data_IF_882576613663
#
_entry.id   IF_882576613663
#
_cell.length_a   1.000
_cell.length_b   1.000
_cell.length_c   1.000
_cell.angle_alpha   90.00
_cell.angle_beta   90.00
_cell.angle_gamma   90.00
#
_symmetry.space_group_name_H-M   'P 1'
#
loop_
_entity.id
_entity.type
_entity.pdbx_description
1 polymer ?
#
# COMPACT_ATOMS: atom_id res chain seq x y z
N UNK A 1 -39.32 15.65 66.26
CA UNK A 1 -39.78 15.31 64.92
C UNK A 1 -39.43 16.26 63.78
N UNK A 2 -38.72 17.39 63.76
CA UNK A 2 -38.37 18.38 63.08
C UNK A 2 -36.89 17.54 62.11
N UNK A 3 -35.91 17.11 63.63
CA UNK A 3 -34.53 16.65 63.09
C UNK A 3 -35.29 15.04 62.60
N UNK A 4 -36.07 14.20 62.51
CA UNK A 4 -36.69 13.34 61.86
C UNK A 4 -36.53 13.39 59.98
N UNK A 5 -37.26 14.26 59.71
CA UNK A 5 -37.53 14.93 59.05
C UNK A 5 -36.72 15.91 58.12
N UNK A 6 -35.54 16.41 58.47
CA UNK A 6 -34.67 17.05 57.64
C UNK A 6 -33.93 15.36 57.48
N UNK A 7 -33.29 14.53 58.24
CA UNK A 7 -33.17 13.26 58.44
C UNK A 7 -33.61 12.42 56.70
N UNK A 8 -35.14 12.76 56.89
CA UNK A 8 -35.49 11.97 55.63
C UNK A 8 -35.37 12.37 54.71
N UNK A 9 -35.42 13.97 54.39
CA UNK A 9 -35.08 14.82 53.35
C UNK A 9 -33.63 14.65 52.80
N UNK A 10 -32.89 14.32 53.53
CA UNK A 10 -31.38 14.12 53.07
C UNK A 10 -31.14 12.66 52.46
N UNK A 11 -31.24 11.95 52.89
CA UNK A 11 -31.87 10.49 52.31
C UNK A 11 -32.33 10.73 51.38
N UNK A 12 -33.38 10.98 51.09
CA UNK A 12 -33.86 11.28 49.50
C UNK A 12 -33.14 11.81 48.75
N UNK A 13 -32.64 12.92 48.87
CA UNK A 13 -31.81 13.86 48.06
C UNK A 13 -30.20 13.10 47.78
N UNK A 14 -29.73 12.27 48.86
CA UNK A 14 -28.69 11.18 48.65
C UNK A 14 -28.82 9.94 47.63
N UNK A 15 -30.53 9.73 47.97
CA UNK A 15 -30.70 8.75 46.95
C UNK A 15 -30.66 8.97 45.33
N UNK A 16 -31.38 10.32 45.53
CA UNK A 16 -31.44 11.18 44.14
C UNK A 16 -30.10 10.87 43.32
N UNK A 17 -29.25 11.88 43.96
CA UNK A 17 -27.75 11.89 43.92
C UNK A 17 -26.93 10.42 43.10
N UNK A 18 -27.32 9.54 44.05
CA UNK A 18 -26.79 8.22 44.07
C UNK A 18 -27.55 7.15 42.53
N UNK A 19 -28.65 7.79 41.75
CA UNK A 19 -28.84 7.48 40.76
C UNK A 19 -28.55 7.90 39.82
N UNK A 20 -28.39 9.41 39.72
CA UNK A 20 -27.63 10.15 38.97
C UNK A 20 -26.29 9.47 38.94
N UNK A 21 -25.31 9.45 39.69
CA UNK A 21 -24.01 9.19 39.38
C UNK A 21 -24.28 7.68 38.61
N UNK A 22 -24.98 6.70 39.11
CA UNK A 22 -25.14 5.14 38.75
C UNK A 22 -25.51 5.70 36.84
N UNK A 23 -26.56 6.43 36.48
CA UNK A 23 -26.50 6.50 34.86
C UNK A 23 -25.14 7.10 34.64
N UNK A 24 -24.89 7.83 35.21
CA UNK A 24 -23.13 8.38 34.70
C UNK A 24 -22.86 7.60 34.53
N UNK A 25 -21.97 6.91 35.27
CA UNK A 25 -20.84 5.97 35.45
C UNK A 25 -21.29 4.65 34.43
N UNK A 26 -22.31 4.37 33.84
CA UNK A 26 -23.20 3.67 32.93
C UNK A 26 -22.78 4.24 31.77
N UNK A 27 -22.73 5.68 31.58
CA UNK A 27 -22.27 6.29 30.08
C UNK A 27 -20.79 5.92 30.28
N UNK A 28 -20.22 6.53 30.98
CA UNK A 28 -18.81 5.73 30.74
C UNK A 28 -18.54 4.85 30.35
N UNK A 29 -19.02 3.91 31.51
CA UNK A 29 -18.80 2.25 30.68
C UNK A 29 -19.25 1.80 29.08
N UNK A 30 -19.87 2.41 28.88
CA UNK A 30 -20.46 2.01 27.68
C UNK A 30 -19.30 2.92 26.54
N UNK A 31 -18.72 3.49 26.80
CA UNK A 31 -18.16 4.79 26.09
C UNK A 31 -16.54 3.77 26.02
N UNK A 32 -16.36 3.27 27.51
CA UNK A 32 -14.83 2.40 27.77
C UNK A 32 -14.91 1.51 26.96
N UNK A 33 -15.87 0.76 27.06
CA UNK A 33 -16.34 -0.76 25.77
C UNK A 33 -16.45 -0.35 24.63
N UNK A 34 -16.69 1.09 24.15
CA UNK A 34 -16.55 0.91 22.79
C UNK A 34 -15.37 1.32 22.51
N UNK A 35 -14.30 2.17 23.54
CA UNK A 35 -12.42 2.45 23.11
C UNK A 35 -12.07 1.31 23.00
N UNK A 36 -12.41 0.02 24.14
CA UNK A 36 -11.66 -1.21 23.85
C UNK A 36 -12.02 -2.05 22.54
N UNK A 37 -12.93 -1.80 21.66
CA UNK A 37 -13.29 -2.33 20.31
C UNK A 37 -12.41 -1.24 19.43
N UNK A 38 -12.70 0.04 19.43
CA UNK A 38 -11.57 0.58 18.61
C UNK A 38 -10.29 0.29 18.81
N UNK A 39 -9.28 0.20 19.82
CA UNK A 39 -7.93 -0.27 20.45
C UNK A 39 -7.63 -1.46 19.10
N UNK A 40 -9.03 -2.69 19.82
CA UNK A 40 -8.49 -4.13 18.90
C UNK A 40 -8.39 -3.85 17.67
N UNK A 41 -9.33 -3.04 16.91
CA UNK A 41 -9.84 -2.57 15.60
C UNK A 41 -8.43 -1.87 14.98
N UNK A 42 -8.03 -1.12 15.78
CA UNK A 42 -6.60 -0.46 14.82
C UNK A 42 -5.19 -1.26 15.47
N UNK A 43 -5.36 -1.78 16.29
CA UNK A 43 -4.13 -3.20 16.51
C UNK A 43 -3.80 -4.08 15.36
N UNK A 44 -5.55 -4.37 14.84
CA UNK A 44 -5.03 -5.38 13.33
C UNK A 44 -5.12 -4.97 12.94
N UNK A 45 -5.31 -3.93 12.66
CA UNK A 45 -5.14 -2.86 11.20
C UNK A 45 -3.45 -2.86 10.91
N UNK A 46 -3.04 -2.24 12.27
CA UNK A 46 -1.59 -2.21 12.11
C UNK A 46 -0.53 -3.49 12.03
N UNK A 47 -1.55 -4.43 12.52
CA UNK A 47 -0.59 -6.17 12.70
C UNK A 47 -0.75 -6.01 10.73
N UNK A 48 -1.95 -6.12 10.29
CA UNK A 48 -1.78 -6.01 8.62
C UNK A 48 -0.94 -5.64 7.94
N UNK A 49 -1.20 -3.84 8.25
CA UNK A 49 -0.07 -2.95 7.41
C UNK A 49 1.20 -3.60 7.27
N UNK A 50 1.76 -3.81 8.80
CA UNK A 50 2.88 -4.70 9.05
C UNK A 50 3.29 -5.99 8.54
N UNK A 51 2.11 -6.86 8.24
CA UNK A 51 2.26 -8.31 6.98
C UNK A 51 2.41 -7.88 5.92
N UNK A 52 1.57 -6.87 5.59
CA UNK A 52 1.95 -6.08 3.87
C UNK A 52 3.27 -5.36 3.37
N UNK A 53 3.88 -5.11 4.67
CA UNK A 53 5.19 -4.33 4.80
C UNK A 53 6.35 -5.32 4.78
N UNK A 54 6.05 -6.47 5.57
CA UNK A 54 7.11 -7.74 5.38
C UNK A 54 6.99 -8.58 4.27
N UNK A 55 5.64 -8.77 3.65
CA UNK A 55 5.49 -9.34 2.19
C UNK A 55 5.68 -8.84 1.41
N UNK A 56 5.63 -7.52 1.33
CA UNK A 56 6.54 -6.38 0.26
C UNK A 56 8.30 -6.93 0.01
N UNK A 57 8.02 -6.86 1.10
CA UNK A 57 10.13 -6.59 1.61
C UNK A 57 10.31 -8.03 1.26
N UNK A 58 9.81 -9.20 1.51
CA UNK A 58 10.35 -10.37 0.82
C UNK A 58 10.39 -10.74 -0.54
N UNK A 59 9.72 -9.88 -0.97
CA UNK A 59 9.59 -10.45 -2.60
C UNK A 59 10.27 -8.72 -3.51
N UNK A 60 11.10 -7.95 -2.69
CA UNK A 60 11.51 -6.82 -3.15
C UNK A 60 13.19 -7.22 -3.28
N UNK A 61 13.09 -7.10 -4.95
CA UNK A 61 14.98 -7.46 -5.28
C UNK A 61 16.11 -6.54 -4.16
N UNK A 62 16.77 -8.03 -3.75
CA UNK A 62 17.70 -7.03 -3.42
C UNK A 62 19.03 -6.34 -4.23
N UNK A 63 19.51 -4.88 -3.28
CA UNK A 63 20.39 -4.27 -4.86
C UNK A 63 21.78 -5.19 -4.69
N UNK A 64 22.14 -4.95 -5.65
CA UNK A 64 23.56 -5.30 -6.30
C UNK A 64 24.62 -3.92 -5.83
N UNK A 65 25.61 -4.51 -5.60
CA UNK A 65 27.06 -3.45 -5.74
C UNK A 65 27.92 -3.32 -7.34
N UNK A 66 27.66 -2.76 -7.70
CA UNK A 66 28.73 -2.40 -9.19
C UNK A 66 29.00 -1.11 -8.84
N UNK A 67 30.80 -1.02 -8.56
CA UNK A 67 32.07 0.09 -8.89
C UNK A 67 31.33 0.73 -7.26
N UNK A 68 31.01 -0.28 -6.19
CA UNK A 68 30.65 0.61 -4.74
C UNK A 68 28.59 1.31 -5.18
N UNK A 69 28.24 1.57 -6.12
CA UNK A 69 27.16 1.84 -6.39
C UNK A 69 25.82 0.80 -6.66
N UNK A 70 24.89 0.94 -5.43
CA UNK A 70 23.48 0.14 -5.32
C UNK A 70 23.31 0.16 -6.37
N UNK A 71 22.44 -1.14 -6.87
CA UNK A 71 21.94 -0.91 -8.37
C UNK A 71 21.21 -2.51 -8.14
N UNK A 72 19.95 -2.10 -8.75
CA UNK A 72 18.62 -3.21 -8.41
C UNK A 72 18.86 -3.84 -9.86
N UNK A 73 19.16 -5.40 -9.78
CA UNK A 73 19.39 -6.60 -11.14
C UNK A 73 17.96 -6.22 -11.77
N UNK A 74 18.34 -6.78 -12.78
CA UNK A 74 16.99 -7.53 -13.13
C UNK A 74 17.46 -8.08 -13.55
N UNK A 75 16.71 -9.84 -13.11
CA UNK A 75 17.02 -10.72 -13.58
C UNK A 75 16.44 -11.36 -15.14
N UNK A 76 17.32 -12.19 -15.81
CA UNK A 76 16.60 -13.13 -16.76
C UNK A 76 15.27 -13.54 -16.66
N UNK A 77 14.54 -13.58 -17.63
CA UNK A 77 12.60 -14.72 -17.06
C UNK A 77 13.29 -15.28 -17.67
N UNK A 78 12.66 -15.91 -16.46
CA UNK A 78 12.45 -17.88 -16.29
C UNK A 78 11.65 -18.50 -16.44
N UNK A 79 11.33 -19.76 -16.75
CA UNK A 79 9.64 -20.64 -17.17
C UNK A 79 9.36 -20.17 -16.20
N UNK A 80 9.35 -20.10 -15.00
CA UNK A 80 8.20 -19.80 -13.74
C UNK A 80 8.71 -18.12 -13.30
N UNK A 81 7.73 -17.02 -14.11
CA UNK A 81 8.54 -15.68 -14.69
C UNK A 81 8.17 -14.92 -12.83
N UNK A 82 8.73 -14.39 -12.07
CA UNK A 82 8.74 -14.04 -10.66
C UNK A 82 8.99 -12.35 -10.85
N UNK A 83 7.31 -11.83 -11.79
CA UNK A 83 7.53 -10.31 -11.89
C UNK A 83 7.64 -9.61 -10.59
N UNK A 84 7.53 -9.92 -9.55
CA UNK A 84 7.66 -9.02 -8.15
C UNK A 84 9.18 -9.29 -7.85
N UNK A 85 10.20 -9.56 -8.72
CA UNK A 85 11.17 -9.23 -8.12
C UNK A 85 11.76 -8.38 -9.22
N UNK A 86 11.25 -8.17 -10.38
CA UNK A 86 11.55 -6.50 -10.68
C UNK A 86 10.89 -5.35 -10.00
N UNK A 87 12.38 -4.34 -9.94
CA UNK A 87 12.01 -3.25 -9.51
C UNK A 87 10.27 -2.79 -9.86
N UNK A 88 9.87 -1.58 -9.40
CA UNK A 88 8.68 -1.20 -9.18
C UNK A 88 8.20 -0.72 -10.77
N UNK A 89 9.22 0.50 -11.06
CA UNK A 89 9.29 1.04 -12.42
C UNK A 89 9.28 -0.28 -13.89
N UNK A 90 10.07 -0.91 -13.88
CA UNK A 90 9.84 -2.07 -14.43
C UNK A 90 8.81 -2.96 -14.67
N UNK A 91 7.98 -3.44 -13.47
CA UNK A 91 6.38 -4.19 -13.27
C UNK A 91 5.41 -2.79 -14.04
N UNK A 92 5.59 -1.91 -13.66
CA UNK A 92 4.55 -0.73 -14.50
C UNK A 92 4.93 -0.83 -15.75
N UNK A 93 6.01 -0.84 -16.44
CA UNK A 93 6.03 -0.80 -17.48
C UNK A 93 5.97 -1.99 -18.01
N UNK A 94 5.92 -2.99 -17.57
CA UNK A 94 5.34 -4.59 -18.00
C UNK A 94 4.46 -4.80 -17.82
N UNK A 95 3.55 -4.01 -16.94
CA UNK A 95 1.62 -3.98 -16.99
C UNK A 95 1.19 -3.30 -18.03
N UNK A 96 1.57 -2.29 -18.63
CA UNK A 96 1.56 -1.41 -19.38
C UNK A 96 1.33 -1.84 -20.74
N UNK A 97 2.49 -2.28 -20.61
CA UNK A 97 2.70 -3.38 -22.49
C UNK A 97 1.82 -4.43 -22.30
N UNK A 98 1.53 -5.06 -21.40
CA UNK A 98 0.75 -6.56 -21.32
C UNK A 98 -0.88 -6.16 -21.13
N UNK A 99 -1.37 -5.12 -20.78
CA UNK A 99 -2.89 -4.32 -20.60
C UNK A 99 -2.68 -3.80 -22.44
N UNK A 100 -2.10 -3.38 -23.62
CA UNK A 100 -1.84 -3.28 -24.53
C UNK A 100 -2.62 -4.24 -25.00
N UNK A 101 -3.53 -4.52 -25.84
CA UNK A 101 -3.98 -5.20 -26.98
C UNK A 101 -2.92 -5.57 -28.18
N UNK A 102 -2.10 -5.17 -28.51
CA UNK A 102 -0.90 -5.34 -29.42
C UNK A 102 0.23 -4.50 -29.35
N UNK A 103 1.55 -4.48 -29.99
CA UNK A 103 2.68 -4.11 -30.00
C UNK A 103 2.12 -2.75 -29.43
N UNK A 104 3.01 -2.03 -28.50
CA UNK A 104 3.30 -0.42 -28.08
C UNK A 104 4.53 -0.11 -28.43
N UNK A 105 4.64 1.44 -28.47
CA UNK A 105 5.45 2.39 -28.78
C UNK A 105 6.39 2.54 -27.32
N UNK A 106 7.17 2.82 -27.56
CA UNK A 106 7.90 3.69 -26.38
C UNK A 106 6.89 5.05 -26.05
N UNK A 107 6.64 5.73 -26.92
CA UNK A 107 5.65 7.04 -26.62
C UNK A 107 4.17 6.51 -25.82
N UNK A 108 3.62 5.50 -26.41
CA UNK A 108 2.48 4.95 -25.82
C UNK A 108 2.72 4.77 -24.44
N UNK A 109 3.68 4.26 -23.91
CA UNK A 109 4.34 4.01 -23.00
C UNK A 109 4.49 4.83 -21.93
N UNK A 110 5.17 5.77 -22.64
CA UNK A 110 5.67 7.33 -21.65
C UNK A 110 4.41 7.83 -21.57
N UNK A 111 3.11 7.97 -22.04
CA UNK A 111 1.92 8.62 -22.16
C UNK A 111 1.46 7.92 -21.02
N UNK A 112 1.14 6.61 -20.76
CA UNK A 112 0.62 6.09 -19.70
C UNK A 112 1.26 6.24 -18.13
N UNK A 113 1.87 6.24 -18.58
CA UNK A 113 3.23 6.97 -17.78
C UNK A 113 3.35 8.08 -17.12
N UNK A 114 2.48 9.00 -17.48
CA UNK A 114 2.43 10.71 -17.64
C UNK A 114 3.84 11.49 -17.87
N UNK A 115 4.69 10.77 -18.86
CA UNK A 115 5.57 11.36 -19.07
C UNK A 115 5.77 12.40 -20.56
N UNK A 116 6.63 13.45 -20.49
CA UNK A 116 5.92 14.63 -21.55
C UNK A 116 6.73 13.74 -22.74
N UNK A 117 5.67 13.15 -23.64
CA UNK A 117 6.66 12.96 -24.84
C UNK A 117 6.90 13.25 -26.03
N UNK A 118 6.57 14.61 -25.79
CA UNK A 118 7.02 15.80 -26.41
C UNK A 118 8.11 16.35 -26.73
N UNK A 119 9.40 16.06 -26.03
CA UNK A 119 10.45 16.41 -25.22
C UNK A 119 11.34 14.69 -25.94
N UNK A 120 12.04 14.69 -27.31
CA UNK A 120 12.50 13.07 -27.07
C UNK A 120 13.26 12.59 -25.62
N UNK A 121 14.22 13.96 -25.29
CA UNK A 121 15.21 13.12 -24.42
C UNK A 121 14.37 13.02 -23.58
N UNK A 122 13.15 13.15 -22.87
CA UNK A 122 12.83 12.69 -21.78
C UNK A 122 12.25 10.82 -21.73
N UNK A 123 12.14 10.63 -23.37
CA UNK A 123 11.72 9.12 -23.71
C UNK A 123 13.14 8.42 -23.89
N UNK A 124 14.15 8.84 -23.69
CA UNK A 124 15.64 8.52 -23.42
C UNK A 124 15.47 6.83 -22.57
N UNK A 125 15.92 7.69 -21.13
CA UNK A 125 15.41 6.69 -19.93
C UNK A 125 14.79 5.41 -20.34
N UNK A 126 13.37 5.92 -20.39
CA UNK A 126 12.59 4.74 -21.02
C UNK A 126 12.96 3.61 -21.90
N UNK A 127 13.21 4.18 -23.05
CA UNK A 127 13.78 3.36 -24.22
C UNK A 127 15.04 2.53 -23.67
N UNK A 128 15.71 3.04 -22.88
CA UNK A 128 16.63 2.27 -22.28
C UNK A 128 16.19 1.35 -21.36
N UNK A 129 15.33 1.63 -20.29
CA UNK A 129 14.58 0.59 -19.38
C UNK A 129 14.10 -0.53 -20.39
N UNK A 130 12.82 -0.21 -21.48
CA UNK A 130 12.18 -1.36 -22.32
C UNK A 130 12.91 -2.03 -22.86
N UNK A 131 14.11 -1.61 -23.45
CA UNK A 131 15.11 -1.92 -24.33
C UNK A 131 15.78 -3.61 -23.17
N UNK A 132 15.71 -2.86 -22.10
CA UNK A 132 16.49 -3.96 -20.70
C UNK A 132 16.11 -5.22 -20.60
N UNK A 133 14.51 -4.59 -20.36
CA UNK A 133 13.32 -5.67 -20.46
C UNK A 133 13.25 -7.02 -21.73
N UNK A 134 13.59 -6.06 -22.72
CA UNK A 134 13.64 -6.98 -24.19
C UNK A 134 15.31 -7.67 -23.62
N UNK A 135 16.11 -7.58 -23.45
CA UNK A 135 17.57 -7.93 -23.21
C UNK A 135 17.29 -9.19 -22.17
N UNK A 136 16.24 -8.96 -21.13
CA UNK A 136 16.05 -9.89 -20.32
C UNK A 136 15.27 -10.84 -20.32
N UNK A 137 14.72 -10.50 -21.41
CA UNK A 137 13.45 -11.99 -21.99
C UNK A 137 11.98 -11.56 -21.43
N UNK A 138 12.14 -10.18 -20.98
CA UNK A 138 10.83 -9.95 -20.19
C UNK A 138 9.52 -9.34 -21.31
N UNK A 139 9.82 -8.47 -22.09
CA UNK A 139 9.60 -8.15 -23.30
C UNK A 139 10.03 -8.63 -24.62
N UNK A 140 9.30 -8.40 -25.39
CA UNK A 140 9.98 -8.73 -27.10
C UNK A 140 9.91 -7.67 -27.87
N UNK A 141 11.07 -7.17 -28.34
CA UNK A 141 11.27 -5.85 -29.07
C UNK A 141 11.33 -6.81 -30.83
N UNK A 142 10.39 -6.18 -31.26
CA UNK A 142 10.24 -6.03 -32.92
C UNK A 142 11.07 -5.36 -33.70
N UNK A 143 11.41 -6.08 -34.94
CA UNK A 143 12.41 -5.43 -35.94
C UNK A 143 11.91 -4.07 -36.34
N UNK A 144 10.22 -3.87 -36.20
CA UNK A 144 10.00 -2.19 -36.19
C UNK A 144 9.91 -1.26 -35.40
N UNK A 145 10.36 -1.80 -34.02
CA UNK A 145 11.20 -1.08 -32.75
C UNK A 145 9.53 -1.03 -31.48
N UNK A 146 8.73 -1.90 -31.86
CA UNK A 146 7.56 -1.95 -31.03
C UNK A 146 8.01 -2.96 -30.30
N UNK A 147 6.96 -2.94 -28.81
CA UNK A 147 7.60 -3.43 -27.81
C UNK A 147 6.24 -4.95 -27.75
N UNK A 148 6.07 -6.06 -27.06
CA UNK A 148 4.90 -6.68 -26.67
C UNK A 148 5.23 -7.71 -25.52
N UNK A 149 4.62 -8.01 -24.54
CA UNK A 149 4.75 -8.31 -23.24
C UNK A 149 5.06 -9.74 -23.59
N UNK A 150 5.78 -10.46 -23.28
CA UNK A 150 6.52 -12.60 -23.38
C UNK A 150 5.13 -13.06 -22.64
N UNK A 151 4.79 -13.99 -23.23
CA UNK A 151 3.22 -14.86 -22.43
C UNK A 151 4.05 -15.74 -21.10
#
# INVERSE_FOLDING_TARGET
>A
MQDLERITARRSELDTLAEELAKQLQEVQVEREELVIAERVLNRLAEQDRAAEEAAAAVAPAPARVAGRAVLLIGHRSENPDEAALPADYRKILAIVRAADGPVQVRGVGEELGLEVAVRGKLEPLRAKMTKLADRGWLHKRPDGRFTARP
#
